data_IF_707128811684
#
_entry.id   IF_707128811684
#
_cell.length_a   1.000
_cell.length_b   1.000
_cell.length_c   1.000
_cell.angle_alpha   90.00
_cell.angle_beta   90.00
_cell.angle_gamma   90.00
#
_symmetry.space_group_name_H-M   'P 1'
#
loop_
_entity.id
_entity.type
_entity.pdbx_description
1 polymer ?
#
# COMPACT_ATOMS: atom_id res chain seq x y z
N UNK A 1 -25.22 -9.00 12.16
CA UNK A 1 -24.88 -10.18 12.51
C UNK A 1 -24.87 -9.90 14.44
N UNK A 2 -26.12 -10.36 14.94
CA UNK A 2 -26.02 -10.11 16.39
C UNK A 2 -25.46 -11.31 16.91
N UNK A 3 -25.22 -12.58 16.20
CA UNK A 3 -24.62 -13.79 16.99
C UNK A 3 -23.73 -14.68 16.06
N UNK A 4 -22.65 -15.00 15.66
CA UNK A 4 -21.98 -15.68 15.22
C UNK A 4 -20.82 -15.15 14.53
N UNK A 5 -20.04 -16.37 14.48
CA UNK A 5 -18.28 -15.78 13.69
C UNK A 5 -18.54 -15.23 12.72
N UNK A 6 -17.49 -14.49 12.01
CA UNK A 6 -17.54 -13.97 10.44
C UNK A 6 -16.97 -15.09 9.70
N UNK A 7 -16.35 -15.95 10.42
CA UNK A 7 -16.26 -17.26 9.46
C UNK A 7 -17.55 -18.45 8.87
N UNK A 8 -18.14 -18.18 9.69
CA UNK A 8 -19.71 -19.05 9.42
C UNK A 8 -20.73 -18.05 8.38
N UNK A 9 -20.81 -16.99 8.41
CA UNK A 9 -20.92 -15.70 7.50
C UNK A 9 -20.13 -15.99 5.69
N UNK A 10 -19.09 -15.89 5.98
CA UNK A 10 -18.23 -16.26 5.14
C UNK A 10 -18.49 -17.56 4.26
N UNK A 11 -18.59 -18.67 5.05
CA UNK A 11 -18.73 -20.29 4.50
C UNK A 11 -20.53 -20.26 4.21
N UNK A 12 -21.33 -19.22 4.91
CA UNK A 12 -23.02 -19.24 4.04
C UNK A 12 -22.69 -18.46 2.63
N UNK A 13 -21.85 -17.22 2.98
CA UNK A 13 -21.90 -16.82 1.30
C UNK A 13 -21.06 -17.70 0.26
N UNK A 14 -19.99 -17.93 0.73
CA UNK A 14 -19.47 -19.27 -0.34
C UNK A 14 -19.85 -20.29 -0.95
N UNK A 15 -20.79 -20.55 -0.10
CA UNK A 15 -21.58 -22.19 -0.13
C UNK A 15 -22.98 -21.79 -0.60
N UNK A 16 -23.57 -20.41 -1.09
CA UNK A 16 -24.65 -20.30 -1.91
C UNK A 16 -23.74 -20.03 -3.27
N UNK A 17 -22.15 -18.98 -3.70
CA UNK A 17 -21.93 -18.70 -4.47
C UNK A 17 -21.60 -20.63 -5.53
N UNK A 18 -21.46 -21.27 -4.99
CA UNK A 18 -21.64 -22.50 -6.07
C UNK A 18 -22.49 -23.16 -6.66
N UNK A 19 -24.18 -22.65 -6.21
CA UNK A 19 -25.19 -22.74 -6.69
C UNK A 19 -25.32 -22.22 -8.33
N UNK A 20 -24.44 -22.99 -9.20
CA UNK A 20 -24.92 -22.75 -10.67
C UNK A 20 -26.45 -23.07 -10.91
N UNK A 21 -27.14 -21.66 -11.29
CA UNK A 21 -28.52 -21.68 -11.69
C UNK A 21 -27.93 -21.58 -12.95
N UNK A 22 -28.32 -22.47 -13.83
CA UNK A 22 -28.23 -22.20 -15.29
C UNK A 22 -29.56 -21.51 -16.05
N UNK A 23 -29.38 -20.31 -15.63
CA UNK A 23 -30.30 -19.32 -15.90
C UNK A 23 -29.85 -18.04 -16.94
N UNK A 24 -30.05 -18.08 -18.12
CA UNK A 24 -29.47 -17.26 -19.17
C UNK A 24 -29.36 -15.81 -18.89
N UNK A 25 -30.32 -15.29 -17.85
CA UNK A 25 -29.69 -13.67 -16.98
C UNK A 25 -28.62 -13.98 -16.68
N UNK A 26 -28.16 -15.05 -15.84
CA UNK A 26 -26.79 -14.77 -15.32
C UNK A 26 -26.03 -15.62 -16.18
N UNK A 27 -26.27 -15.94 -17.20
CA UNK A 27 -24.98 -15.91 -17.75
C UNK A 27 -24.78 -14.75 -19.35
N UNK A 28 -25.75 -13.93 -18.83
CA UNK A 28 -25.79 -12.15 -19.61
C UNK A 28 -24.90 -12.02 -18.46
N UNK A 29 -25.44 -11.44 -17.29
CA UNK A 29 -24.87 -10.84 -16.54
C UNK A 29 -23.46 -11.08 -16.11
N UNK A 30 -22.93 -12.40 -16.17
CA UNK A 30 -21.15 -13.04 -16.14
C UNK A 30 -21.09 -12.04 -17.60
N UNK A 31 -20.88 -11.96 -18.46
CA UNK A 31 -20.63 -11.34 -19.80
C UNK A 31 -20.60 -9.91 -19.21
N UNK A 32 -21.72 -9.22 -19.00
CA UNK A 32 -21.69 -7.77 -19.18
C UNK A 32 -21.01 -7.39 -17.61
N UNK A 33 -20.83 -8.13 -16.81
CA UNK A 33 -19.66 -8.17 -15.72
C UNK A 33 -18.44 -8.23 -15.72
N UNK A 34 -18.20 -9.07 -16.89
CA UNK A 34 -16.93 -9.21 -17.31
C UNK A 34 -16.29 -8.24 -18.65
N UNK A 35 -17.38 -7.79 -18.90
CA UNK A 35 -16.90 -6.46 -20.14
C UNK A 35 -16.61 -5.49 -19.42
N UNK A 36 -17.39 -4.86 -17.89
CA UNK A 36 -17.84 -4.15 -17.25
C UNK A 36 -16.43 -4.20 -16.17
N UNK A 37 -15.96 -5.26 -16.18
CA UNK A 37 -14.75 -5.09 -15.08
C UNK A 37 -13.12 -5.42 -16.04
N UNK A 38 -13.93 -5.70 -17.20
CA UNK A 38 -12.22 -4.85 -18.36
C UNK A 38 -12.18 -3.66 -18.49
N UNK A 39 -13.64 -2.46 -18.63
CA UNK A 39 -13.49 -1.22 -18.93
C UNK A 39 -13.13 -0.77 -17.63
N UNK A 40 -13.51 -1.24 -16.30
CA UNK A 40 -13.25 -0.38 -15.04
C UNK A 40 -11.96 -0.64 -14.06
N UNK A 41 -11.36 -1.96 -14.34
CA UNK A 41 -10.60 -2.36 -13.70
C UNK A 41 -8.71 -1.90 -14.42
N UNK A 42 -9.49 -1.10 -15.48
CA UNK A 42 -7.70 -0.84 -16.35
C UNK A 42 -7.48 0.63 -15.32
N UNK A 43 -6.84 0.34 -14.79
CA UNK A 43 -5.85 1.47 -14.18
C UNK A 43 -4.96 2.70 -14.96
N UNK A 44 -5.41 2.95 -15.35
CA UNK A 44 -4.69 4.14 -16.33
C UNK A 44 -4.34 5.18 -15.52
N UNK A 45 -2.81 5.90 -15.72
CA UNK A 45 -1.90 6.44 -14.92
C UNK A 45 -2.95 7.76 -14.28
N UNK A 46 -3.48 8.26 -15.70
CA UNK A 46 -4.35 9.70 -14.89
C UNK A 46 -5.71 9.46 -14.27
N UNK A 47 -6.40 8.12 -14.23
CA UNK A 47 -7.13 7.70 -13.42
C UNK A 47 -6.57 7.37 -11.94
N UNK A 48 -5.22 6.67 -11.81
CA UNK A 48 -4.26 6.52 -10.45
C UNK A 48 -4.89 7.60 -9.90
N UNK A 49 -3.99 8.71 -10.52
CA UNK A 49 -3.60 10.29 -9.73
C UNK A 49 -5.18 10.75 -9.18
N UNK A 50 -6.10 10.78 -9.49
CA UNK A 50 -7.22 11.00 -9.06
C UNK A 50 -8.12 9.88 -8.33
N UNK A 51 -7.70 9.15 -8.12
CA UNK A 51 -8.13 7.97 -7.63
C UNK A 51 -7.53 8.09 -5.74
N UNK A 52 -6.60 8.70 -6.23
CA UNK A 52 -5.39 8.21 -4.93
C UNK A 52 -5.58 9.85 -4.51
N UNK A 53 -6.12 11.02 -5.10
CA UNK A 53 -6.19 11.92 -4.25
C UNK A 53 -7.18 12.18 -3.07
N UNK A 54 -8.52 11.06 -4.05
CA UNK A 54 -10.20 10.98 -3.73
C UNK A 54 -10.01 10.46 -2.40
N UNK A 55 -8.96 9.30 -2.08
CA UNK A 55 -9.01 8.96 -0.93
C UNK A 55 -7.94 9.13 0.27
N UNK A 56 -6.97 10.51 0.09
CA UNK A 56 -6.09 10.93 0.56
C UNK A 56 -5.96 12.27 0.93
N UNK A 57 -7.31 13.33 0.01
CA UNK A 57 -7.27 14.21 0.07
C UNK A 57 -8.10 14.32 1.98
N UNK A 58 -8.75 13.47 2.72
CA UNK A 58 -8.97 13.70 3.99
C UNK A 58 -7.87 14.25 4.64
N UNK A 59 -8.78 15.67 5.35
CA UNK A 59 -7.82 16.61 6.32
C UNK A 59 -6.42 15.40 7.22
N UNK A 60 -5.09 16.02 7.12
CA UNK A 60 -4.73 15.33 7.78
C UNK A 60 -4.47 15.04 9.47
N UNK A 61 -5.37 16.05 9.72
CA UNK A 61 -6.31 16.03 11.02
C UNK A 61 -6.80 14.81 11.54
N UNK A 62 -7.53 14.16 10.58
CA UNK A 62 -8.38 12.82 10.38
C UNK A 62 -7.66 11.63 10.84
N UNK A 63 -6.24 11.77 9.75
CA UNK A 63 -5.04 10.06 10.22
C UNK A 63 -4.54 10.53 11.21
N UNK A 64 -4.42 11.67 11.94
CA UNK A 64 -4.23 12.04 13.37
C UNK A 64 -4.71 11.49 14.64
N UNK A 65 -5.62 11.19 13.97
CA UNK A 65 -6.95 10.80 15.45
C UNK A 65 -6.89 9.11 15.41
N UNK A 66 -5.87 8.44 14.21
CA UNK A 66 -6.60 7.36 14.40
C UNK A 66 -4.83 5.87 14.27
N UNK A 67 -3.70 6.85 13.12
CA UNK A 67 -2.45 6.66 13.07
C UNK A 67 -1.61 6.70 14.50
N UNK A 68 -0.84 5.45 14.13
CA UNK A 68 0.37 6.17 14.94
C UNK A 68 1.12 7.46 14.46
N UNK A 69 1.87 7.59 15.60
CA UNK A 69 2.82 9.04 15.28
C UNK A 69 3.61 9.20 13.91
N UNK A 70 4.14 7.99 13.50
CA UNK A 70 4.83 7.69 12.20
C UNK A 70 3.90 7.73 10.73
N UNK A 71 2.34 7.79 11.36
CA UNK A 71 1.21 7.99 10.61
C UNK A 71 1.55 6.67 9.11
N UNK A 72 1.56 5.16 9.98
CA UNK A 72 2.00 4.15 9.01
C UNK A 72 0.64 3.83 8.59
N UNK A 73 0.36 3.61 7.74
CA UNK A 73 -1.47 3.28 7.03
C UNK A 73 -1.65 2.17 6.47
N UNK A 74 -0.79 1.12 7.17
CA UNK A 74 -1.15 -0.55 6.91
C UNK A 74 -1.13 -1.22 8.14
N UNK A 75 -1.32 -2.36 7.70
CA UNK A 75 -1.32 -3.57 9.28
C UNK A 75 -0.33 -3.33 9.92
N UNK A 76 -0.65 -3.39 11.30
CA UNK A 76 0.80 -3.65 11.93
C UNK A 76 0.90 -5.01 12.53
N UNK A 77 2.32 -5.24 13.04
CA UNK A 77 2.52 -6.51 13.28
C UNK A 77 2.48 -6.57 14.69
N UNK A 78 1.90 -7.27 15.47
CA UNK A 78 1.80 -7.45 16.71
C UNK A 78 2.85 -8.78 17.17
N UNK A 79 4.27 -8.87 17.94
CA UNK A 79 4.93 -9.76 18.37
C UNK A 79 4.18 -9.85 19.45
N UNK A 80 3.42 -9.01 20.08
CA UNK A 80 2.90 -9.45 21.45
C UNK A 80 1.27 -9.19 21.40
N UNK A 81 0.30 -9.68 22.14
CA UNK A 81 -0.75 -9.04 22.96
C UNK A 81 -0.84 -7.91 23.28
N UNK A 82 0.19 -7.64 23.74
CA UNK A 82 0.52 -6.08 24.87
C UNK A 82 1.15 -4.88 23.80
N UNK A 83 1.49 -5.25 23.02
CA UNK A 83 2.13 -4.31 22.26
C UNK A 83 1.41 -3.52 22.25
N UNK A 84 1.36 -1.71 22.05
CA UNK A 84 0.84 -0.79 21.52
C UNK A 84 0.59 -0.89 19.95
N UNK A 85 0.21 0.43 19.39
CA UNK A 85 -0.43 0.09 17.91
C UNK A 85 1.25 0.57 17.40
N UNK A 86 1.92 1.64 18.05
CA UNK A 86 3.30 2.35 17.48
C UNK A 86 4.17 1.50 17.71
N UNK A 87 4.23 0.51 18.73
CA UNK A 87 5.36 -0.92 18.93
C UNK A 87 5.21 -1.87 17.47
N UNK A 88 3.91 -1.93 17.27
CA UNK A 88 3.28 -2.84 16.60
C UNK A 88 3.93 -2.20 15.13
N UNK A 89 3.24 -1.30 14.58
CA UNK A 89 4.23 -0.35 13.54
C UNK A 89 5.41 -0.39 13.16
N UNK A 90 6.43 -0.40 14.71
CA UNK A 90 8.26 -0.37 14.58
C UNK A 90 8.18 -1.92 14.39
N UNK A 91 7.91 -2.77 14.61
CA UNK A 91 7.78 -4.21 14.66
C UNK A 91 7.82 -4.17 12.83
N UNK A 92 6.44 -4.44 12.24
CA UNK A 92 6.64 -4.38 10.99
C UNK A 92 7.25 -3.70 9.84
N UNK A 93 7.65 -2.52 10.63
CA UNK A 93 9.06 -1.93 9.48
C UNK A 93 9.90 -2.57 9.87
N UNK A 94 10.60 -3.44 11.02
CA UNK A 94 11.69 -4.02 11.51
C UNK A 94 11.45 -5.32 10.75
N UNK A 95 10.42 -6.20 11.07
CA UNK A 95 10.11 -7.12 9.87
C UNK A 95 10.38 -7.38 8.68
N UNK A 96 9.98 -6.06 7.92
CA UNK A 96 10.03 -6.19 6.63
C UNK A 96 11.62 -5.59 6.03
N UNK A 97 12.28 -4.56 6.96
CA UNK A 97 13.75 -4.64 6.46
C UNK A 97 14.96 -5.75 7.13
N UNK A 98 14.61 -6.50 7.70
CA UNK A 98 15.22 -8.02 8.13
C UNK A 98 14.96 -8.28 6.82
N UNK A 99 13.76 -8.45 5.93
CA UNK A 99 13.24 -9.59 4.62
C UNK A 99 14.03 -8.82 3.45
N UNK A 100 14.21 -7.47 3.65
CA UNK A 100 15.15 -6.80 2.20
C UNK A 100 16.29 -7.43 2.32
N UNK A 101 17.17 -7.73 3.36
CA UNK A 101 18.42 -7.98 3.45
C UNK A 101 19.60 -7.01 2.87
N UNK A 102 19.57 -6.07 3.12
CA UNK A 102 19.70 -4.84 2.95
C UNK A 102 21.18 -4.90 3.60
N UNK A 103 22.41 -4.36 2.59
CA UNK A 103 23.57 -3.77 2.86
C UNK A 103 24.00 -2.33 2.85
N UNK A 104 25.26 -1.70 3.57
CA UNK A 104 25.37 -0.36 2.97
C UNK A 104 25.93 0.35 2.09
N UNK A 105 24.80 1.18 1.95
CA UNK A 105 24.96 1.76 0.41
C UNK A 105 23.73 1.01 -0.39
N UNK A 106 23.32 0.24 0.06
CA UNK A 106 22.60 -0.61 -1.83
C UNK A 106 21.52 0.78 -2.01
N UNK A 107 20.92 0.30 -2.64
CA UNK A 107 19.83 1.54 -3.40
C UNK A 107 18.27 0.60 -3.10
N UNK A 108 17.15 1.13 -2.75
CA UNK A 108 16.19 0.84 -2.35
C UNK A 108 14.53 1.86 -2.93
N UNK A 109 14.25 1.15 -3.63
CA UNK A 109 12.50 1.85 -3.72
C UNK A 109 11.67 1.66 -3.54
N UNK A 110 10.76 2.67 -2.54
CA UNK A 110 9.92 2.51 -1.76
C UNK A 110 8.59 2.56 -2.21
N UNK A 111 7.72 1.78 -3.11
CA UNK A 111 6.65 2.20 -3.75
C UNK A 111 5.28 2.35 -3.29
N UNK A 112 5.01 3.57 -3.31
CA UNK A 112 3.57 4.18 -2.45
C UNK A 112 4.24 4.18 -0.93
N UNK A 113 5.00 4.94 -0.80
CA UNK A 113 5.76 5.81 0.06
C UNK A 113 5.17 6.23 1.46
N UNK A 114 3.91 6.52 1.05
CA UNK A 114 3.09 7.19 2.23
C UNK A 114 3.71 8.97 2.98
N UNK A 115 3.51 8.86 3.96
CA UNK A 115 4.16 9.81 4.73
C UNK A 115 5.75 9.72 4.98
N UNK A 116 6.23 8.85 4.11
CA UNK A 116 7.60 7.95 4.51
C UNK A 116 7.99 7.90 5.22
N UNK A 117 7.32 6.69 6.30
CA UNK A 117 7.94 6.31 7.09
C UNK A 117 9.06 5.50 6.99
N UNK A 118 8.54 4.34 6.23
CA UNK A 118 9.20 3.52 5.91
C UNK A 118 10.55 3.09 5.12
N UNK A 119 10.57 4.06 4.09
CA UNK A 119 12.15 4.68 3.90
C UNK A 119 12.86 5.86 4.66
N UNK A 120 12.54 5.87 5.52
CA UNK A 120 13.19 7.05 6.78
C UNK A 120 13.35 5.61 7.75
N UNK A 121 12.94 4.24 7.96
CA UNK A 121 13.44 3.43 8.72
C UNK A 121 14.22 3.01 8.08
N UNK A 122 14.41 2.19 6.70
CA UNK A 122 14.98 1.68 6.31
C UNK A 122 16.53 2.48 6.05
N UNK A 123 16.30 4.00 5.67
CA UNK A 123 17.59 4.52 5.84
C UNK A 123 18.38 4.83 7.23
N UNK A 124 17.65 4.77 8.17
CA UNK A 124 18.52 4.78 9.55
C UNK A 124 18.51 3.27 9.82
N UNK A 125 18.32 2.42 9.60
CA UNK A 125 19.07 0.93 9.82
C UNK A 125 20.04 0.32 8.97
N UNK A 126 20.25 0.49 7.85
CA UNK A 126 21.16 0.52 6.63
C UNK A 126 21.66 1.25 5.96
N UNK A 127 21.83 2.56 6.37
CA UNK A 127 22.23 3.38 6.00
C UNK A 127 22.35 3.53 4.08
N UNK A 128 20.73 2.46 3.44
CA UNK A 128 20.71 2.48 2.09
C UNK A 128 20.65 4.11 1.50
N UNK A 129 20.58 4.06 -0.04
CA UNK A 129 19.86 4.99 -0.78
C UNK A 129 18.66 4.55 -1.03
N UNK A 130 17.76 5.67 -0.52
CA UNK A 130 16.01 4.90 -0.57
C UNK A 130 15.23 6.78 -1.38
N UNK A 131 14.89 5.39 -2.39
CA UNK A 131 13.82 6.32 -3.05
C UNK A 131 12.30 6.10 -2.55
N UNK A 132 11.73 6.97 -1.90
CA UNK A 132 9.94 6.61 -2.05
C UNK A 132 9.23 7.61 -3.24
N UNK A 133 8.51 6.52 -3.66
CA UNK A 133 7.58 7.38 -4.69
C UNK A 133 5.96 7.12 -4.05
N UNK A 134 5.34 8.26 -4.67
CA UNK A 134 3.60 8.44 -4.00
C UNK A 134 3.12 9.43 -4.84
N UNK A 135 1.98 8.98 -4.97
CA UNK A 135 1.07 10.56 -6.19
C UNK A 135 0.09 11.00 -5.10
N UNK A 136 0.21 10.82 -3.91
CA UNK A 136 -0.67 12.04 -3.15
C UNK A 136 0.90 13.41 -2.93
N UNK A 137 0.00 14.43 -3.05
CA UNK A 137 0.61 15.49 -2.82
C UNK A 137 0.68 16.20 -1.27
N UNK A 138 -0.08 15.68 -0.92
CA UNK A 138 0.08 15.85 1.02
C UNK A 138 1.04 14.94 1.45
N UNK A 139 1.17 13.85 1.16
CA UNK A 139 1.76 12.73 1.37
C UNK A 139 3.34 13.25 1.24
N UNK A 140 3.40 13.69 0.09
CA UNK A 140 5.11 14.29 -0.49
C UNK A 140 5.32 15.39 0.41
N UNK A 141 4.41 16.58 0.73
CA UNK A 141 4.64 17.93 1.30
C UNK A 141 5.25 17.40 2.77
N UNK A 142 4.34 16.44 2.99
CA UNK A 142 5.01 15.56 4.50
C UNK A 142 5.90 14.87 4.84
N UNK A 143 6.56 14.49 3.60
CA UNK A 143 7.51 12.97 3.94
C UNK A 143 8.87 14.16 3.66
N UNK A 144 8.87 14.99 2.58
CA UNK A 144 9.89 16.64 2.24
C UNK A 144 10.12 17.11 3.78
N UNK A 145 9.16 17.42 4.25
CA UNK A 145 9.58 18.03 6.04
C UNK A 145 9.77 16.97 6.77
N UNK A 146 9.81 16.15 6.89
CA UNK A 146 10.41 14.53 7.65
C UNK A 146 11.58 14.71 7.34
N UNK A 147 12.00 14.38 5.95
CA UNK A 147 13.37 14.20 5.33
C UNK A 147 14.31 15.82 5.96
N UNK A 148 14.00 17.14 6.22
CA UNK A 148 14.24 17.64 6.93
C UNK A 148 14.35 17.54 8.11
N UNK A 149 13.36 17.60 9.39
CA UNK A 149 13.39 17.28 10.14
C UNK A 149 14.75 16.02 10.69
N UNK A 150 14.45 15.33 10.11
CA UNK A 150 15.03 13.53 10.65
C UNK A 150 16.46 13.79 9.77
N UNK A 151 16.99 14.57 9.35
CA UNK A 151 18.19 14.67 8.64
C UNK A 151 18.35 13.73 7.60
N UNK A 152 17.38 13.39 6.93
CA UNK A 152 17.65 12.33 6.44
C UNK A 152 18.60 11.90 4.79
N UNK A 153 20.06 12.10 4.57
CA UNK A 153 20.56 12.62 3.50
C UNK A 153 20.27 11.62 2.39
N UNK A 154 20.15 10.39 2.47
CA UNK A 154 20.30 9.11 1.70
C UNK A 154 19.21 8.91 0.94
N UNK A 155 17.29 9.50 1.54
CA UNK A 155 16.33 9.53 1.47
C UNK A 155 15.88 10.67 0.44
N UNK A 156 15.14 10.22 -0.93
CA UNK A 156 14.46 11.06 -2.03
C UNK A 156 13.02 10.79 -1.51
N UNK A 157 12.21 12.11 -1.86
CA UNK A 157 11.01 11.67 -1.74
C UNK A 157 10.25 11.85 -3.34
N UNK A 158 9.54 11.20 -4.26
CA UNK A 158 9.04 11.86 -5.62
C UNK A 158 7.69 11.83 -5.31
N UNK A 159 6.61 12.81 -5.65
CA UNK A 159 5.82 12.69 -6.37
C UNK A 159 5.55 12.13 -8.09
N UNK A 160 5.55 10.66 -8.06
CA UNK A 160 5.91 9.98 -9.22
C UNK A 160 5.23 8.74 -9.16
N UNK A 161 4.25 8.19 -10.52
CA UNK A 161 3.73 7.22 -10.61
C UNK A 161 5.23 5.97 -11.02
N UNK A 162 5.10 4.75 -10.32
CA UNK A 162 6.26 3.70 -10.22
C UNK A 162 6.15 3.40 -11.44
N UNK A 163 5.31 3.34 -12.37
CA UNK A 163 5.54 2.63 -13.68
C UNK A 163 6.30 3.47 -14.68
N UNK A 164 6.61 5.00 -14.19
CA UNK A 164 7.54 5.88 -14.83
C UNK A 164 9.06 6.03 -14.07
N UNK A 165 9.18 5.36 -13.07
CA UNK A 165 10.46 4.67 -12.58
C UNK A 165 11.10 4.31 -13.29
N UNK A 166 12.38 4.29 -14.10
CA UNK A 166 13.43 3.53 -15.22
C UNK A 166 14.58 3.58 -14.31
N UNK A 167 14.59 4.01 -13.15
CA UNK A 167 15.97 3.04 -12.44
C UNK A 167 16.24 1.85 -11.91
N UNK A 168 17.33 1.35 -11.90
CA UNK A 168 17.19 -0.08 -11.43
C UNK A 168 17.66 0.00 -9.54
N UNK A 169 17.00 -0.60 -9.09
CA UNK A 169 17.17 -0.92 -7.73
C UNK A 169 17.92 -2.23 -7.44
N UNK A 170 18.56 -1.87 -6.45
CA UNK A 170 19.30 -3.51 -5.18
C UNK A 170 17.94 -4.10 -4.67
N UNK A 171 16.41 -3.49 -4.49
CA UNK A 171 15.70 -3.91 -3.34
C UNK A 171 14.56 -2.95 -4.16
N UNK A 172 13.34 -4.10 -3.53
CA UNK A 172 12.07 -3.25 -3.87
C UNK A 172 10.96 -3.46 -2.43
N UNK A 173 10.26 -2.26 -2.39
CA UNK A 173 9.67 -2.31 -1.08
C UNK A 173 7.90 -2.12 -2.24
N UNK A 174 7.14 -2.51 -1.40
CA UNK A 174 5.47 -2.22 -1.49
C UNK A 174 4.97 -2.35 -0.30
N UNK A 175 4.36 -1.12 0.31
CA UNK A 175 3.41 -1.82 1.82
C UNK A 175 1.95 -1.08 1.66
N UNK A 176 0.91 -1.71 1.42
CA UNK A 176 -0.31 -1.15 1.70
C UNK A 176 -0.39 -0.71 -0.10
N UNK A 177 0.49 -0.61 -1.14
CA UNK A 177 -0.14 0.10 -2.22
C UNK A 177 -0.68 -1.31 -3.14
N UNK A 178 -0.09 -2.14 -2.95
CA UNK A 178 -0.41 -3.68 -4.18
C UNK A 178 -1.68 -4.05 -4.61
N UNK A 179 -2.21 -4.07 -3.26
CA UNK A 179 -4.00 -4.08 -3.58
C UNK A 179 -4.72 -3.43 -4.55
N UNK A 180 -4.09 -1.82 -4.88
CA UNK A 180 -4.49 -0.90 -5.23
C UNK A 180 -4.37 -0.87 -7.31
N UNK A 181 -3.09 -1.80 -7.66
CA UNK A 181 -2.75 -1.61 -8.47
C UNK A 181 -3.51 -2.34 -9.52
N UNK A 182 -4.62 -3.32 -9.34
CA UNK A 182 -5.89 -3.98 -10.02
C UNK A 182 -5.50 -5.51 -10.74
N UNK A 183 -6.10 -6.07 -10.70
CA UNK A 183 -6.13 -7.74 -11.30
C UNK A 183 -5.59 -8.04 -12.54
N UNK A 184 -5.68 -6.78 -13.70
CA UNK A 184 -4.65 -6.94 -14.84
C UNK A 184 -3.59 -6.44 -15.23
N UNK A 185 -2.90 -5.74 -13.69
CA UNK A 185 -1.35 -5.77 -13.96
C UNK A 185 -1.06 -6.47 -12.49
N UNK A 186 -1.37 -7.03 -11.72
CA UNK A 186 -0.93 -7.59 -11.15
C UNK A 186 0.11 -9.05 -12.05
N UNK A 187 -0.24 -9.44 -12.65
CA UNK A 187 0.06 -10.51 -13.76
C UNK A 187 1.20 -9.80 -14.83
N UNK A 188 1.50 -8.40 -15.03
CA UNK A 188 2.33 -7.78 -15.88
C UNK A 188 3.28 -6.64 -15.66
N UNK A 189 3.13 -6.66 -13.96
CA UNK A 189 4.32 -5.72 -13.12
C UNK A 189 5.66 -6.30 -13.25
N UNK A 190 6.55 -5.79 -13.59
CA UNK A 190 7.52 -6.59 -14.00
C UNK A 190 8.29 -7.06 -12.07
#
# INVERSE_FOLDING_TARGET
VEEGRIHDFLKLIFANTEVDIDHWVMKLSKVVRAISNKLTTSNYISKSKRNVAHHYDLSDKLYELFLDPDRQYSCAYFNSPNDTLEQAQINKKELISKKLLLEENQSVLDIGCGWGGMAAHIYKKSNANVVGVTLSEEQIAYAQQRKIREKLEKVEYRLQDYRNVNEKYDRIVSVGMFEHVGTCLLYTSP
#
